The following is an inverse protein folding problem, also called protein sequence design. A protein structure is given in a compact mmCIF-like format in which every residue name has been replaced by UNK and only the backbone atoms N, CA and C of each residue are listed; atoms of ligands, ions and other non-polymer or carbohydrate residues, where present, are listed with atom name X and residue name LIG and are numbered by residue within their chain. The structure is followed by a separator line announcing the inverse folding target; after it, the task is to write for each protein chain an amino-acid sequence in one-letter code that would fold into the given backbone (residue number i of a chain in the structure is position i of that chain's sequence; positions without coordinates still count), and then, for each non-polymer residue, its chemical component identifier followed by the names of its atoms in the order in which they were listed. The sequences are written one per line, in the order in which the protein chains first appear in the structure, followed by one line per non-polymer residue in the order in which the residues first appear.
data_IF_489372048802
#
_entry.id   IF_489372048802
#
_cell.length_a   1.000
_cell.length_b   1.000
_cell.length_c   1.000
_cell.angle_alpha   90.00
_cell.angle_beta   90.00
_cell.angle_gamma   90.00
#
_symmetry.space_group_name_H-M   'P 1'
#
loop_
_entity.id
_entity.type
_entity.pdbx_description
1 polymer ?
#
# COMPACT_ATOMS: atom_id res chain seq x y z
N UNK A 1 -11.44 20.00 5.23
CA UNK A 1 -11.20 19.71 7.05
C UNK A 1 -10.41 17.33 6.01
N UNK A 2 -9.82 17.38 6.73
CA UNK A 2 -9.11 15.51 6.27
C UNK A 2 -10.49 15.36 6.53
N UNK A 3 -10.31 13.77 5.11
CA UNK A 3 -10.81 12.42 5.64
C UNK A 3 -10.44 12.24 6.82
N UNK A 4 -10.93 10.93 7.24
CA UNK A 4 -10.74 9.83 8.58
C UNK A 4 -9.15 9.37 8.22
N UNK A 5 -9.01 8.49 6.69
CA UNK A 5 -8.00 8.01 6.24
C UNK A 5 -6.57 9.00 6.32
N UNK A 6 -6.83 10.48 5.82
CA UNK A 6 -6.10 11.44 5.68
C UNK A 6 -5.65 11.43 7.28
N UNK A 7 -6.34 11.55 8.23
CA UNK A 7 -5.86 12.18 9.35
C UNK A 7 -5.34 10.78 9.84
N UNK A 8 -5.51 9.74 9.54
CA UNK A 8 -4.65 8.60 10.04
C UNK A 8 -3.65 8.45 9.79
N UNK A 9 -3.15 8.53 8.60
CA UNK A 9 -1.76 8.39 7.76
C UNK A 9 -1.37 10.00 8.44
N UNK A 10 -1.87 11.03 8.75
CA UNK A 10 -1.22 11.97 9.54
C UNK A 10 -0.34 11.74 10.88
N UNK A 11 -0.99 11.04 11.77
CA UNK A 11 -1.25 10.78 13.29
C UNK A 11 0.22 9.77 13.28
N UNK A 12 0.14 8.86 12.00
CA UNK A 12 0.96 7.65 11.84
C UNK A 12 2.28 8.34 11.93
N UNK A 13 2.18 9.67 10.88
CA UNK A 13 3.64 10.18 10.54
C UNK A 13 4.39 10.96 11.64
N UNK A 14 3.41 11.62 12.24
CA UNK A 14 3.75 12.20 13.80
C UNK A 14 4.33 11.26 14.83
N UNK A 15 3.73 10.24 15.02
CA UNK A 15 3.72 9.04 16.29
C UNK A 15 5.33 8.08 15.63
N UNK A 16 5.20 8.02 14.42
CA UNK A 16 6.52 7.41 14.11
C UNK A 16 7.73 8.41 13.88
N UNK A 17 7.79 9.67 13.41
CA UNK A 17 8.33 10.78 13.15
C UNK A 17 8.95 10.65 11.66
N UNK A 18 8.27 10.17 10.82
CA UNK A 18 8.12 10.14 9.72
C UNK A 18 7.87 11.03 9.14
N UNK A 19 8.71 11.18 7.85
CA UNK A 19 7.96 12.55 6.76
C UNK A 19 7.47 11.72 5.40
N UNK A 20 7.12 10.56 5.34
CA UNK A 20 6.86 10.00 3.99
C UNK A 20 6.23 8.83 4.59
N UNK A 21 5.04 8.63 4.28
CA UNK A 21 4.19 7.41 4.35
C UNK A 21 3.89 6.81 2.88
N UNK A 22 4.30 5.40 2.77
CA UNK A 22 4.53 4.33 1.83
C UNK A 22 3.27 3.76 2.18
N UNK A 23 1.71 3.40 1.85
CA UNK A 23 1.10 2.31 1.85
C UNK A 23 1.49 1.06 1.12
N UNK A 24 1.35 0.19 1.76
CA UNK A 24 1.20 -1.05 0.87
C UNK A 24 0.01 -2.12 1.26
N UNK A 25 -0.35 -3.13 0.04
CA UNK A 25 -1.52 -3.97 -0.04
C UNK A 25 -1.41 -4.68 -0.89
N UNK A 26 -1.99 -6.14 -0.99
CA UNK A 26 -1.52 -6.91 -1.95
C UNK A 26 -2.95 -7.78 -2.66
N UNK A 27 -3.28 -8.34 -4.03
CA UNK A 27 -4.16 -8.71 -4.38
C UNK A 27 -4.05 -10.07 -4.59
N UNK A 28 -4.83 -11.59 -5.23
CA UNK A 28 -4.54 -12.16 -5.53
C UNK A 28 -4.04 -13.42 -4.57
N UNK A 29 -4.37 -13.12 -2.70
CA UNK A 29 -3.69 -14.30 -1.83
C UNK A 29 -4.86 -15.12 -2.22
N UNK A 30 -5.94 -15.14 -3.07
CA UNK A 30 -7.48 -16.77 -2.61
C UNK A 30 -6.79 -17.75 -3.60
N UNK A 31 -7.68 -18.53 -3.52
CA UNK A 31 -7.65 -20.01 -3.62
C UNK A 31 -6.75 -20.26 -5.39
N UNK A 32 -7.12 -18.67 -6.33
CA UNK A 32 -6.93 -19.52 -7.71
C UNK A 32 -5.37 -19.25 -8.01
N UNK A 33 -5.60 -19.64 -8.61
CA UNK A 33 -3.90 -19.96 -9.13
C UNK A 33 -3.09 -18.94 -9.98
N UNK A 34 -3.11 -17.80 -9.35
CA UNK A 34 -2.98 -16.91 -10.25
C UNK A 34 -1.53 -16.15 -9.65
N UNK A 35 -0.81 -15.13 -10.19
CA UNK A 35 0.21 -14.76 -9.45
C UNK A 35 -0.34 -13.75 -8.16
N UNK A 36 0.42 -13.55 -7.11
CA UNK A 36 0.19 -12.26 -6.00
C UNK A 36 0.26 -10.85 -6.20
N UNK A 37 -0.13 -9.92 -6.41
CA UNK A 37 0.59 -8.27 -6.66
C UNK A 37 0.34 -7.26 -5.54
N UNK A 38 1.63 -6.84 -5.61
CA UNK A 38 1.22 -6.01 -4.31
C UNK A 38 2.06 -4.27 -4.78
N UNK A 39 1.47 -3.68 -4.23
CA UNK A 39 1.35 -2.04 -4.66
C UNK A 39 1.96 -1.20 -3.35
N UNK A 40 2.84 -0.54 -3.51
CA UNK A 40 3.28 0.63 -2.83
C UNK A 40 3.06 1.85 -3.70
N UNK A 41 2.36 2.63 -2.81
CA UNK A 41 1.76 3.74 -3.02
C UNK A 41 3.00 4.93 -2.03
N UNK A 42 3.03 6.32 -2.63
CA UNK A 42 3.15 7.86 -1.93
C UNK A 42 2.52 8.52 -1.96
N UNK A 43 1.60 9.34 -1.94
CA UNK A 43 0.63 10.36 -1.89
C UNK A 43 1.92 11.21 -1.59
N UNK A 44 1.74 12.35 -2.51
CA UNK A 44 2.89 14.06 -1.86
C UNK A 44 1.84 14.26 -0.54
N UNK A 45 2.09 15.20 0.02
CA UNK A 45 0.98 15.84 1.24
C UNK A 45 0.58 17.05 0.34
N UNK A 46 1.32 17.53 -0.67
CA UNK A 46 0.66 18.23 -1.38
C UNK A 46 -0.49 18.33 -2.25
N UNK A 47 -0.59 16.90 -2.74
CA UNK A 47 -2.25 16.24 -3.55
C UNK A 47 -2.81 15.26 -2.58
N UNK A 48 -2.82 15.15 -0.90
CA UNK A 48 -3.56 14.54 -0.02
C UNK A 48 -5.06 14.86 -0.60
N UNK A 49 -4.86 16.34 -0.63
CA UNK A 49 -6.32 17.08 -0.79
C UNK A 49 -7.07 17.11 -1.74
N UNK A 50 -6.66 16.13 -3.12
CA UNK A 50 -7.31 15.56 -3.92
C UNK A 50 -7.84 14.40 -3.83
N UNK A 51 -7.25 13.67 -2.80
CA UNK A 51 -7.93 12.12 -2.72
C UNK A 51 -8.86 12.31 -1.72
N UNK A 52 -9.32 13.19 -1.01
CA UNK A 52 -10.08 13.24 0.03
C UNK A 52 -11.48 11.75 -0.13
N UNK A 53 -11.60 11.59 -1.30
CA UNK A 53 -12.91 11.16 -1.86
C UNK A 53 -12.67 9.47 -1.57
N UNK A 54 -11.15 8.78 -1.28
CA UNK A 54 -10.57 7.56 -1.53
C UNK A 54 -11.15 6.76 -0.14
N UNK A 55 -11.97 5.67 -0.56
CA UNK A 55 -11.71 4.59 0.99
C UNK A 55 -11.72 3.49 0.29
N UNK A 56 -11.61 2.50 1.44
CA UNK A 56 -11.68 1.08 1.07
C UNK A 56 -12.42 0.87 -0.07
N UNK A 57 -11.95 0.02 -1.42
CA UNK A 57 -12.00 -0.40 -2.36
C UNK A 57 -13.37 -1.45 -2.10
N UNK A 58 -13.68 -2.02 -0.97
CA UNK A 58 -14.75 -2.39 -0.70
C UNK A 58 -15.81 -2.09 -0.79
N UNK A 59 -15.65 -0.86 -0.26
CA UNK A 59 -16.96 0.43 -0.42
C UNK A 59 -17.10 1.00 -1.64
N UNK A 60 -16.52 0.71 -2.38
CA UNK A 60 -16.57 1.41 -3.62
C UNK A 60 -17.19 0.77 -4.67
N UNK A 61 -18.11 1.44 -5.95
CA UNK A 61 -18.47 0.93 -6.86
C UNK A 61 -17.54 0.67 -8.04
N UNK A 62 -17.45 -0.18 -8.63
CA UNK A 62 -16.58 -0.41 -9.81
C UNK A 62 -16.18 0.82 -10.67
N UNK A 63 -17.67 1.22 -10.59
CA UNK A 63 -16.87 3.10 -11.67
C UNK A 63 -16.37 4.11 -10.94
N UNK A 64 -16.40 3.45 -9.48
CA UNK A 64 -16.00 4.67 -8.46
C UNK A 64 -14.28 4.27 -8.58
N UNK A 65 -13.93 2.94 -8.30
CA UNK A 65 -12.82 2.59 -8.48
C UNK A 65 -11.93 3.28 -9.86
N UNK A 66 -12.66 2.71 -10.67
CA UNK A 66 -12.01 2.83 -11.98
C UNK A 66 -11.68 4.22 -12.04
N UNK A 67 -12.40 5.25 -11.86
CA UNK A 67 -12.38 7.31 -11.78
C UNK A 67 -11.49 7.50 -10.83
N UNK A 68 -11.18 6.41 -9.69
CA UNK A 68 -10.14 6.70 -9.22
C UNK A 68 -8.45 6.28 -9.07
N UNK A 69 -8.89 5.04 -9.95
CA UNK A 69 -7.65 4.53 -10.62
C UNK A 69 -6.99 5.57 -11.56
N UNK A 70 -8.23 6.00 -12.22
CA UNK A 70 -7.52 7.09 -13.68
C UNK A 70 -7.08 8.17 -13.37
N UNK A 71 -7.94 8.89 -11.60
CA UNK A 71 -7.20 10.33 -11.20
C UNK A 71 -5.73 9.66 -10.68
N UNK A 72 -5.32 9.08 -9.61
CA UNK A 72 -4.17 8.31 -9.40
C UNK A 72 -2.88 8.17 -10.17
N UNK A 73 -3.71 7.47 -11.36
CA UNK A 73 -2.75 7.89 -12.85
C UNK A 73 -1.95 8.80 -13.29
N UNK A 74 -3.44 9.87 -13.71
CA UNK A 74 -2.68 11.14 -14.25
C UNK A 74 -2.36 11.91 -13.22
N UNK A 75 -2.38 11.95 -11.77
CA UNK A 75 -2.19 12.77 -11.06
C UNK A 75 -0.18 12.60 -10.67
N UNK A 76 0.41 12.05 -11.43
CA UNK A 76 1.81 11.14 -11.16
C UNK A 76 1.81 10.86 -9.88
N UNK A 77 0.86 9.97 -9.07
CA UNK A 77 1.17 9.74 -7.63
C UNK A 77 2.41 8.60 -7.80
N UNK A 78 3.32 8.62 -6.98
CA UNK A 78 4.33 7.55 -7.05
C UNK A 78 3.93 6.36 -6.62
N UNK A 79 4.30 5.49 -7.34
CA UNK A 79 3.62 4.10 -6.61
C UNK A 79 4.72 2.50 -7.72
N UNK A 80 4.60 1.83 -6.97
CA UNK A 80 5.32 0.53 -7.59
C UNK A 80 4.65 -0.84 -7.12
N UNK A 81 4.41 -1.37 -8.26
CA UNK A 81 3.79 -2.76 -8.39
C UNK A 81 5.22 -4.06 -8.50
N UNK A 82 4.74 -4.96 -7.41
CA UNK A 82 5.61 -6.30 -7.17
C UNK A 82 4.62 -7.50 -7.54
N UNK A 83 5.09 -8.24 -8.20
CA UNK A 83 4.14 -9.43 -8.32
C UNK A 83 5.14 -11.03 -7.47
N UNK A 84 4.45 -11.83 -7.29
CA UNK A 84 4.85 -13.07 -7.04
C UNK A 84 4.30 -14.32 -7.69
N UNK A 85 5.00 -15.29 -8.64
CA UNK A 85 4.76 -16.02 -9.64
C UNK A 85 3.40 -17.19 -9.25
N UNK A 86 2.69 -17.58 -9.45
CA UNK A 86 2.45 -19.01 -9.25
C UNK A 86 3.50 -19.99 -8.48
N UNK A 87 5.09 -20.26 -9.64
CA UNK A 87 6.04 -20.75 -9.31
C UNK A 87 6.22 -20.39 -7.32
N UNK A 88 6.42 -19.25 -7.98
CA UNK A 88 6.85 -18.87 -6.49
C UNK A 88 6.26 -19.27 -4.79
N UNK A 89 4.96 -18.81 -5.27
CA UNK A 89 4.06 -19.10 -4.31
C UNK A 89 3.96 -20.50 -4.07
N UNK A 90 4.47 -21.73 -4.73
CA UNK A 90 4.61 -22.76 -4.47
C UNK A 90 5.18 -22.99 -3.95
N UNK A 91 6.66 -22.26 -4.08
CA UNK A 91 8.22 -22.72 -3.59
C UNK A 91 8.42 -22.45 -2.15
N UNK A 92 7.84 -20.73 -2.11
CA UNK A 92 7.60 -20.40 -0.67
C UNK A 92 6.23 -20.22 -0.16
N UNK A 93 5.31 -20.88 -0.32
CA UNK A 93 3.89 -20.78 0.37
C UNK A 93 3.39 -19.29 0.43
N UNK A 94 2.38 -19.10 0.62
CA UNK A 94 1.27 -17.77 -0.07
C UNK A 94 1.90 -16.44 0.82
N UNK A 95 1.79 -16.84 2.02
CA UNK A 95 2.29 -15.72 3.12
C UNK A 95 3.72 -15.31 2.57
N UNK A 96 5.12 -16.06 2.57
CA UNK A 96 6.01 -15.99 1.76
C UNK A 96 6.13 -15.19 0.23
N UNK A 97 5.32 -15.60 -0.10
CA UNK A 97 5.28 -15.14 -1.53
C UNK A 97 4.52 -13.94 -1.75
N UNK A 98 3.62 -13.28 -0.57
CA UNK A 98 3.21 -11.80 -0.47
C UNK A 98 4.20 -10.92 -0.14
N UNK A 99 5.04 -11.63 0.86
CA UNK A 99 6.21 -10.49 1.45
C UNK A 99 7.21 -10.20 0.45
N UNK A 100 7.11 -11.18 -0.50
CA UNK A 100 8.41 -11.10 -1.73
C UNK A 100 8.19 -10.09 -2.58
N UNK A 101 6.17 -10.12 -2.64
CA UNK A 101 5.85 -8.89 -4.03
C UNK A 101 5.59 -7.92 -3.40
N UNK A 102 5.69 -7.72 -2.02
CA UNK A 102 5.58 -6.45 -0.92
C UNK A 102 7.03 -5.90 -1.44
N UNK A 103 8.09 -6.61 -0.97
CA UNK A 103 9.55 -6.09 -1.29
C UNK A 103 9.74 -5.72 -2.73
N UNK A 104 9.37 -6.24 -4.01
CA UNK A 104 9.44 -6.29 -4.92
C UNK A 104 8.63 -4.39 -5.37
N UNK A 105 7.23 -4.80 -4.78
CA UNK A 105 6.55 -3.20 -5.20
C UNK A 105 7.46 -1.91 -4.05
N UNK A 106 7.44 -2.14 -3.29
CA UNK A 106 8.98 -1.25 -2.39
C UNK A 106 10.06 -0.64 -2.61
N UNK A 107 10.87 -1.39 -3.57
CA UNK A 107 11.97 -1.34 -4.10
C UNK A 107 12.58 0.22 -4.32
N UNK A 108 11.54 0.97 -4.98
CA UNK A 108 11.67 2.21 -5.38
C UNK A 108 11.85 3.13 -4.13
N UNK A 109 11.04 3.04 -2.93
CA UNK A 109 11.34 3.49 -1.90
C UNK A 109 12.57 3.22 -0.59
N UNK A 110 13.04 2.43 -1.13
CA UNK A 110 14.36 1.80 -0.41
C UNK A 110 15.05 3.04 0.48
N UNK A 111 15.18 4.08 -0.37
CA UNK A 111 16.50 5.14 -0.46
C UNK A 111 15.67 6.00 0.45
N UNK A 112 14.33 5.89 0.23
CA UNK A 112 13.57 7.79 0.90
C UNK A 112 14.24 7.81 2.67
N UNK A 113 14.51 9.03 2.58
CA UNK A 113 14.93 9.09 4.27
C UNK A 113 13.53 9.47 4.79
N UNK A 114 13.50 8.82 6.56
CA UNK A 114 12.72 9.15 7.21
C UNK A 114 11.43 8.68 6.86
N UNK A 115 11.62 7.48 5.88
CA UNK A 115 10.07 7.24 5.40
C UNK A 115 9.84 5.66 6.53
N UNK A 116 8.41 5.69 6.52
CA UNK A 116 7.48 4.36 7.00
C UNK A 116 7.01 3.35 6.04
N UNK A 117 6.85 2.51 5.96
CA UNK A 117 5.79 1.94 5.30
C UNK A 117 4.79 1.01 6.07
N UNK A 118 3.69 1.39 6.05
CA UNK A 118 2.61 0.83 6.64
C UNK A 118 1.78 -0.14 5.41
N UNK A 119 1.42 -1.59 6.35
CA UNK A 119 1.64 -3.04 5.39
C UNK A 119 -0.03 -3.18 5.93
N UNK A 120 -0.77 -3.08 5.19
CA UNK A 120 -2.04 -3.77 5.59
C UNK A 120 -1.79 -5.02 6.39
N UNK A 121 -2.71 -5.37 6.97
CA UNK A 121 -2.29 -6.71 7.60
C UNK A 121 -1.65 -6.49 8.81
N UNK A 122 -1.89 -8.34 9.95
CA UNK A 122 -1.37 -8.09 11.21
C UNK A 122 0.16 -8.76 11.17
N UNK A 123 0.75 -8.44 9.90
CA UNK A 123 2.51 -8.85 10.20
C UNK A 123 2.64 -7.62 9.27
N UNK A 124 4.30 -7.62 9.56
CA UNK A 124 5.42 -6.87 8.70
C UNK A 124 5.42 -7.45 7.54
N UNK A 125 6.16 -6.97 6.56
CA UNK A 125 6.58 -7.61 5.11
C UNK A 125 8.03 -8.46 6.06
N UNK A 126 8.24 -9.47 5.85
CA UNK A 126 9.90 -10.50 6.06
C UNK A 126 10.75 -9.18 4.95
N UNK A 127 11.91 -9.57 5.48
CA UNK A 127 13.23 -9.17 4.63
C UNK A 127 12.95 -7.69 3.63
N UNK A 128 11.75 -6.79 4.28
CA UNK A 128 11.67 -5.26 3.64
C UNK A 128 12.63 -4.40 4.35
N UNK A 129 13.69 -3.55 4.36
CA UNK A 129 14.42 -3.00 4.86
C UNK A 129 13.71 -1.40 5.40
N UNK A 130 12.64 -0.91 4.24
CA UNK A 130 12.20 -0.03 5.02
C UNK A 130 12.01 -0.19 6.62
N UNK A 131 11.70 0.81 7.55
CA UNK A 131 10.88 1.03 8.82
C UNK A 131 9.45 1.00 8.45
N UNK A 132 9.02 -0.32 9.28
CA UNK A 132 7.57 -0.67 8.75
C UNK A 132 5.94 -0.87 9.87
N UNK A 133 5.61 -0.70 9.88
CA UNK A 133 4.05 -1.04 10.94
C UNK A 133 3.26 -1.54 10.27
N UNK A 134 2.51 -3.00 10.27
CA UNK A 134 1.91 -3.60 10.29
C UNK A 134 0.11 -2.82 10.80
N UNK A 135 -0.72 -2.58 9.62
CA UNK A 135 -1.57 -2.15 10.25
C UNK A 135 -2.67 -2.67 9.83
N UNK A 136 -4.21 -3.52 11.10
CA UNK A 136 -5.10 -4.56 10.53
C UNK A 136 -6.14 -3.50 9.91
N UNK A 137 -6.59 -4.12 8.86
CA UNK A 137 -7.59 -3.37 8.14
C UNK A 137 -7.61 -2.31 7.78
N UNK A 138 -5.90 -2.52 7.47
CA UNK A 138 -5.47 -0.91 6.96
C UNK A 138 -6.13 -0.20 5.73
N UNK A 139 -6.55 -1.02 4.89
CA UNK A 139 -7.61 -0.82 3.68
C UNK A 139 -8.30 0.53 3.92
N UNK A 140 -8.78 0.48 5.51
CA UNK A 140 -9.90 0.94 5.81
C UNK A 140 -9.72 1.51 6.54
N UNK A 141 -8.54 2.27 6.43
CA UNK A 141 -7.51 3.20 8.03
C UNK A 141 -7.11 3.93 7.22
N UNK A 142 -6.08 3.57 6.37
CA UNK A 142 -4.59 5.03 5.74
C UNK A 142 -5.45 5.21 4.34
N UNK A 143 -5.11 6.39 3.62
CA UNK A 143 -5.16 6.50 2.84
C UNK A 143 -4.19 6.24 1.40
N UNK A 144 -3.01 5.96 1.93
CA UNK A 144 -1.78 5.55 1.55
C UNK A 144 -2.42 3.95 1.01
N UNK A 145 -2.31 3.41 1.71
CA UNK A 145 -2.92 1.59 1.65
C UNK A 145 -4.37 1.75 0.37
#
# INVERSE_FOLDING_TARGET
MSSPLQEFDKQQAIRLEANCIIGIDEAGRGPLAGPVVACACFIPPAMVSDFADVNDSKKLTEKKREELYNRLVHAEVAYGIGFASAQEIDRLNILQATFLAMRRAAYKFLNLPHAVALIDGPYPAAGLTLRQEPVIDGDAKSLAI
#
